data_IF_713244719694
#
_entry.id   IF_713244719694
#
_cell.length_a   1.000
_cell.length_b   1.000
_cell.length_c   1.000
_cell.angle_alpha   90.00
_cell.angle_beta   90.00
_cell.angle_gamma   90.00
#
_symmetry.space_group_name_H-M   'P 1'
#
loop_
_entity.id
_entity.type
_entity.pdbx_description
1 polymer ?
#
# COMPACT_ATOMS: atom_id res chain seq x y z
N UNK A 1 18.07 -6.00 38.39
CA UNK A 1 18.45 -7.30 38.18
C UNK A 1 17.75 -8.57 37.55
N UNK A 2 17.33 -9.13 36.46
CA UNK A 2 16.59 -10.00 36.44
C UNK A 2 17.31 -11.33 35.40
N UNK A 3 18.58 -11.14 35.13
CA UNK A 3 18.91 -12.10 34.66
C UNK A 3 18.73 -12.27 32.79
N UNK A 4 18.09 -11.12 32.13
CA UNK A 4 18.48 -10.97 30.71
C UNK A 4 18.59 -9.75 29.76
N UNK A 5 20.47 -9.73 30.07
CA UNK A 5 20.86 -8.74 29.46
C UNK A 5 21.37 -8.43 28.06
N UNK A 6 21.04 -9.70 27.49
CA UNK A 6 20.91 -9.43 26.28
C UNK A 6 20.02 -9.96 25.46
N UNK A 7 19.84 -9.63 24.19
CA UNK A 7 18.45 -9.66 23.32
C UNK A 7 19.15 -10.75 22.05
N UNK A 8 18.91 -11.36 21.39
CA UNK A 8 19.66 -11.89 20.15
C UNK A 8 18.01 -12.19 19.33
N UNK A 9 18.69 -11.33 17.91
CA UNK A 9 17.41 -11.63 16.80
C UNK A 9 17.18 -13.50 16.81
N UNK A 10 16.35 -13.80 16.72
CA UNK A 10 15.88 -14.95 16.14
C UNK A 10 16.24 -14.80 14.87
N UNK A 11 17.02 -16.10 14.03
CA UNK A 11 17.41 -16.88 12.88
C UNK A 11 16.88 -17.73 12.04
N UNK A 12 17.37 -18.71 11.52
CA UNK A 12 16.63 -19.42 10.72
C UNK A 12 16.48 -20.61 11.70
N UNK A 13 15.33 -21.42 12.09
CA UNK A 13 14.83 -22.60 12.20
C UNK A 13 15.30 -23.91 11.50
N UNK A 14 16.39 -24.78 12.21
CA UNK A 14 16.71 -26.15 11.43
C UNK A 14 15.90 -26.91 12.09
N UNK A 15 15.20 -27.55 10.79
CA UNK A 15 14.18 -29.09 11.09
C UNK A 15 14.80 -30.21 11.08
N UNK A 16 14.98 -31.32 11.73
CA UNK A 16 15.28 -32.48 11.94
C UNK A 16 14.16 -33.22 12.00
N UNK A 17 14.82 -34.72 11.08
CA UNK A 17 13.70 -35.68 11.94
C UNK A 17 14.04 -37.22 12.51
N UNK A 18 15.71 -37.16 12.76
CA UNK A 18 16.53 -38.25 12.98
C UNK A 18 16.58 -38.16 14.43
N UNK A 19 16.39 -38.91 15.34
CA UNK A 19 16.79 -39.18 16.51
C UNK A 19 17.87 -39.03 16.72
N UNK A 20 18.33 -38.47 17.91
CA UNK A 20 20.20 -38.24 18.05
C UNK A 20 20.99 -37.95 17.40
N UNK A 21 20.17 -37.07 16.52
CA UNK A 21 21.18 -36.00 15.14
C UNK A 21 22.19 -35.31 16.11
N UNK A 22 23.68 -35.40 15.38
CA UNK A 22 25.24 -34.50 16.03
C UNK A 22 24.45 -33.37 15.45
N UNK A 23 23.55 -32.67 14.22
CA UNK A 23 22.99 -31.61 14.13
C UNK A 23 22.75 -31.17 15.57
N UNK A 24 22.33 -31.23 16.07
CA UNK A 24 21.99 -30.72 17.17
C UNK A 24 22.92 -29.85 18.27
N UNK A 25 23.92 -30.47 17.99
CA UNK A 25 25.63 -30.07 19.03
C UNK A 25 26.01 -29.23 18.33
N UNK A 26 26.14 -29.24 16.76
CA UNK A 26 26.73 -28.29 15.89
C UNK A 26 26.17 -27.20 15.58
N UNK A 27 25.11 -26.84 15.85
CA UNK A 27 24.24 -25.55 15.20
C UNK A 27 23.75 -25.07 17.01
N UNK A 28 23.79 -26.14 17.82
CA UNK A 28 23.43 -24.92 19.14
C UNK A 28 23.93 -23.61 19.89
N UNK A 29 25.48 -23.77 18.93
CA UNK A 29 26.66 -22.90 19.82
C UNK A 29 25.93 -21.46 19.01
N UNK A 30 25.57 -21.51 17.55
CA UNK A 30 25.66 -20.57 16.63
C UNK A 30 24.43 -19.60 17.35
N UNK A 31 24.76 -17.82 17.27
CA UNK A 31 23.90 -17.11 17.90
C UNK A 31 22.48 -17.17 17.15
N UNK A 32 21.59 -17.14 17.43
CA UNK A 32 20.11 -16.60 16.66
C UNK A 32 19.58 -17.86 15.96
N UNK A 33 20.64 -19.28 15.80
CA UNK A 33 20.16 -20.26 15.47
C UNK A 33 19.30 -20.93 16.22
N UNK A 34 18.13 -21.30 15.92
CA UNK A 34 17.55 -22.48 16.43
C UNK A 34 17.04 -23.95 15.39
N UNK A 35 16.81 -24.96 16.47
CA UNK A 35 16.68 -25.93 16.30
C UNK A 35 15.86 -27.00 16.63
N UNK A 36 14.80 -27.23 16.03
CA UNK A 36 13.63 -28.24 16.52
C UNK A 36 13.42 -29.83 15.83
N UNK A 37 12.52 -30.61 16.45
CA UNK A 37 12.74 -31.82 15.65
C UNK A 37 11.20 -32.31 14.74
N UNK A 38 10.90 -32.44 14.04
CA UNK A 38 9.69 -32.55 13.64
C UNK A 38 8.63 -33.01 14.04
N UNK A 39 8.85 -33.81 14.96
CA UNK A 39 7.36 -34.66 15.78
C UNK A 39 7.29 -33.61 16.56
N UNK A 40 7.99 -32.75 17.13
CA UNK A 40 7.77 -31.75 18.34
C UNK A 40 7.93 -30.50 17.78
N UNK A 41 7.32 -30.25 16.95
CA UNK A 41 7.68 -28.98 16.47
C UNK A 41 6.82 -27.54 17.39
N UNK A 42 6.98 -26.38 17.65
CA UNK A 42 6.38 -25.58 18.53
C UNK A 42 6.32 -24.28 17.70
N UNK A 43 5.16 -23.65 18.07
CA UNK A 43 4.52 -22.79 17.51
C UNK A 43 5.47 -21.28 17.97
N UNK A 44 5.82 -21.58 19.00
CA UNK A 44 6.79 -20.25 19.80
C UNK A 44 7.99 -20.25 19.03
N UNK A 45 8.55 -21.15 18.15
CA UNK A 45 9.66 -21.17 17.48
C UNK A 45 9.00 -20.58 15.97
N UNK A 46 8.41 -21.51 15.56
CA UNK A 46 8.07 -21.33 13.85
C UNK A 46 7.40 -19.74 13.66
N UNK A 47 6.92 -18.89 14.69
CA UNK A 47 6.67 -17.85 15.00
C UNK A 47 6.80 -17.15 16.06
N UNK A 48 8.22 -16.75 15.97
CA UNK A 48 8.22 -15.71 17.26
C UNK A 48 7.59 -14.63 17.35
N UNK A 49 7.08 -13.83 18.70
CA UNK A 49 6.16 -12.98 18.90
C UNK A 49 5.32 -12.92 18.24
N UNK A 50 4.59 -14.04 17.42
CA UNK A 50 3.38 -14.28 16.96
C UNK A 50 3.50 -13.59 15.12
N UNK A 51 4.52 -12.80 14.89
CA UNK A 51 4.77 -12.89 13.24
C UNK A 51 4.57 -14.29 12.74
N UNK A 52 4.33 -14.65 11.53
CA UNK A 52 4.22 -15.77 10.82
C UNK A 52 5.19 -15.46 9.85
N UNK A 53 5.76 -16.62 9.03
CA UNK A 53 6.92 -16.42 8.18
C UNK A 53 8.25 -16.43 8.49
N UNK A 54 8.98 -17.29 9.43
CA UNK A 54 10.21 -17.42 9.77
C UNK A 54 10.87 -18.26 8.70
N UNK A 55 12.26 -18.13 8.70
CA UNK A 55 12.90 -18.61 7.54
C UNK A 55 13.60 -20.09 8.29
N UNK A 56 12.98 -21.23 7.72
CA UNK A 56 13.26 -22.52 8.26
C UNK A 56 13.99 -23.41 7.39
N UNK A 57 14.95 -23.96 7.19
CA UNK A 57 15.67 -24.73 7.00
C UNK A 57 15.03 -26.46 7.25
N UNK A 58 14.80 -27.42 6.43
CA UNK A 58 14.24 -28.81 6.26
C UNK A 58 15.53 -29.96 5.78
N UNK A 59 15.74 -30.69 6.49
CA UNK A 59 16.38 -32.10 6.19
C UNK A 59 15.66 -33.07 5.46
N UNK A 60 16.11 -33.56 4.04
CA UNK A 60 15.13 -34.18 3.79
C UNK A 60 13.95 -35.36 4.46
N UNK A 61 14.58 -36.18 5.49
CA UNK A 61 13.39 -37.05 6.26
C UNK A 61 12.72 -36.04 6.76
N UNK A 62 12.84 -34.82 7.62
CA UNK A 62 12.13 -33.91 8.29
C UNK A 62 11.23 -33.51 7.49
N UNK A 63 11.21 -33.52 6.07
CA UNK A 63 10.80 -32.85 4.87
C UNK A 63 9.06 -34.04 4.86
N UNK A 64 10.34 -35.32 4.51
CA UNK A 64 9.05 -36.72 4.28
C UNK A 64 8.23 -37.09 5.68
N UNK A 65 8.25 -36.51 6.56
CA UNK A 65 7.43 -37.45 7.67
C UNK A 65 6.47 -35.69 7.73
N UNK A 66 6.61 -34.79 7.38
CA UNK A 66 5.41 -33.75 7.42
C UNK A 66 3.74 -34.46 7.28
N UNK A 67 4.33 -35.15 6.09
CA UNK A 67 3.05 -35.76 5.46
C UNK A 67 2.45 -37.23 6.37
N UNK A 68 3.23 -37.65 6.87
CA UNK A 68 2.49 -38.88 7.53
C UNK A 68 2.05 -37.89 9.32
N UNK A 69 3.08 -36.62 9.82
CA UNK A 69 2.53 -36.20 11.02
C UNK A 69 1.03 -35.19 10.99
N UNK A 70 1.03 -34.63 9.49
CA UNK A 70 -0.29 -33.89 9.52
C UNK A 70 -1.51 -34.25 8.27
N UNK A 71 -0.55 -35.31 7.50
CA UNK A 71 -1.84 -35.79 6.65
C UNK A 71 -1.76 -34.79 5.20
N UNK A 72 -2.55 -35.21 4.56
CA UNK A 72 -3.41 -34.25 3.40
C UNK A 72 -5.00 -34.13 3.21
N UNK A 73 -5.53 -33.66 2.26
CA UNK A 73 -6.64 -33.11 2.11
C UNK A 73 -7.40 -34.49 2.19
N UNK A 74 -6.98 -35.70 1.59
CA UNK A 74 -7.55 -36.77 1.09
C UNK A 74 -6.57 -37.88 1.95
N UNK A 75 -6.26 -37.91 2.63
CA UNK A 75 -5.27 -38.46 3.79
C UNK A 75 -5.38 -38.34 5.45
N UNK A 76 -5.89 -38.67 6.18
CA UNK A 76 -6.39 -38.43 7.35
C UNK A 76 -4.23 -38.34 8.26
N UNK A 77 -4.47 -37.53 9.16
CA UNK A 77 -3.00 -37.88 10.70
C UNK A 77 -2.95 -39.47 10.69
N UNK A 78 -1.66 -39.62 10.71
CA UNK A 78 -1.05 -41.06 11.09
C UNK A 78 -0.92 -40.80 12.69
N UNK A 79 -0.54 -39.59 13.02
CA UNK A 79 0.35 -39.28 14.15
C UNK A 79 -0.76 -38.66 14.95
N UNK A 80 -1.82 -37.38 14.89
CA UNK A 80 -2.84 -36.77 15.36
C UNK A 80 -3.81 -37.15 15.12
N UNK A 81 -4.59 -37.79 16.54
CA UNK A 81 -5.78 -38.11 16.47
C UNK A 81 -7.05 -37.52 16.17
N UNK A 82 -7.79 -37.67 15.26
CA UNK A 82 -8.75 -36.61 14.70
C UNK A 82 -8.09 -35.38 14.50
N UNK A 83 -7.26 -35.44 13.63
CA UNK A 83 -6.40 -34.10 13.31
C UNK A 83 -6.83 -33.76 11.65
N UNK A 84 -7.33 -32.92 11.11
CA UNK A 84 -7.26 -32.64 9.65
C UNK A 84 -7.24 -31.61 9.77
N UNK A 85 -6.40 -31.17 8.17
CA UNK A 85 -6.22 -29.66 7.93
C UNK A 85 -7.37 -28.68 7.47
N UNK A 86 -7.60 -27.75 8.00
CA UNK A 86 -8.26 -26.57 8.11
C UNK A 86 -8.76 -26.64 6.70
N UNK A 87 -9.93 -26.61 6.14
CA UNK A 87 -10.36 -26.26 4.69
C UNK A 87 -10.42 -24.83 4.17
N UNK A 88 -9.63 -24.69 3.40
CA UNK A 88 -9.33 -23.15 2.77
C UNK A 88 -11.13 -22.73 3.10
N UNK A 89 -10.96 -21.31 2.57
CA UNK A 89 -12.65 -20.90 2.39
C UNK A 89 -12.85 -20.34 1.04
N UNK A 90 -11.51 -20.13 0.51
CA UNK A 90 -11.77 -20.16 -1.37
C UNK A 90 -10.40 -20.74 -1.87
N UNK A 91 -11.03 -21.44 -2.81
CA UNK A 91 -10.08 -22.38 -3.26
C UNK A 91 -9.06 -21.70 -4.24
N UNK A 92 -9.13 -20.53 -4.87
CA UNK A 92 -8.34 -19.46 -5.28
C UNK A 92 -8.59 -18.33 -4.45
N UNK A 93 -7.42 -18.02 -4.44
CA UNK A 93 -6.53 -16.92 -3.46
C UNK A 93 -6.41 -15.54 -4.11
N UNK A 94 -6.18 -15.49 -5.55
CA UNK A 94 -6.45 -14.57 -6.48
C UNK A 94 -7.05 -13.93 -6.72
N UNK A 95 -7.60 -12.97 -6.06
CA UNK A 95 -8.98 -12.17 -6.57
C UNK A 95 -8.77 -11.22 -8.01
N UNK A 96 -7.53 -10.45 -7.71
CA UNK A 96 -7.53 -10.09 -9.15
C UNK A 96 -7.76 -10.77 -10.09
N UNK A 97 -7.22 -12.19 -10.21
CA UNK A 97 -7.62 -12.74 -11.56
C UNK A 97 -8.81 -12.97 -11.77
N UNK A 98 -9.48 -13.47 -10.52
CA UNK A 98 -11.44 -13.30 -10.49
C UNK A 98 -11.70 -12.12 -10.84
N UNK A 99 -11.64 -11.16 -10.49
CA UNK A 99 -11.95 -10.01 -10.60
C UNK A 99 -11.62 -9.51 -12.03
N UNK A 100 -11.18 -9.74 -12.52
CA UNK A 100 -10.43 -8.99 -14.15
C UNK A 100 -11.33 -9.95 -15.27
N UNK A 101 -11.82 -11.41 -14.44
CA UNK A 101 -12.06 -12.83 -15.79
C UNK A 101 -13.18 -11.81 -16.73
N UNK A 102 -13.29 -12.55 -17.98
CA UNK A 102 -14.21 -12.27 -18.68
C UNK A 102 -15.99 -12.79 -18.33
N UNK A 103 -15.71 -13.90 -17.23
CA UNK A 103 -17.10 -13.80 -16.78
C UNK A 103 -17.58 -13.17 -16.00
N UNK A 104 -16.73 -12.21 -15.14
CA UNK A 104 -17.34 -11.65 -14.37
C UNK A 104 -17.52 -10.29 -15.29
N UNK A 105 -16.45 -9.40 -15.94
CA UNK A 105 -16.33 -8.07 -16.74
C UNK A 105 -17.26 -8.19 -18.08
N UNK A 106 -17.68 -9.41 -18.45
CA UNK A 106 -18.91 -9.47 -19.51
C UNK A 106 -20.20 -9.10 -18.57
N UNK A 107 -20.61 -8.81 -17.29
CA UNK A 107 -21.81 -8.97 -16.76
C UNK A 107 -21.88 -7.72 -15.82
N UNK A 108 -20.29 -7.30 -15.42
CA UNK A 108 -19.92 -6.02 -14.68
C UNK A 108 -20.32 -4.68 -15.70
N UNK A 109 -21.42 -4.01 -14.81
CA UNK A 109 -21.14 -2.19 -15.46
C UNK A 109 -20.33 -1.30 -15.15
N UNK A 110 -19.81 -0.81 -16.17
CA UNK A 110 -18.73 -0.13 -15.85
C UNK A 110 -19.00 1.21 -15.11
N UNK A 111 -18.12 1.71 -14.01
CA UNK A 111 -17.99 2.81 -13.44
C UNK A 111 -18.33 3.95 -13.54
N UNK A 112 -19.20 4.27 -13.56
CA UNK A 112 -20.12 5.69 -13.61
C UNK A 112 -19.64 6.86 -12.99
N UNK A 113 -18.11 7.56 -13.10
CA UNK A 113 -17.91 8.69 -12.37
C UNK A 113 -18.75 9.51 -12.37
N UNK A 114 -18.83 10.85 -11.21
CA UNK A 114 -19.43 11.71 -11.39
C UNK A 114 -18.44 12.75 -11.36
N UNK A 115 -18.60 13.92 -12.40
CA UNK A 115 -18.00 14.68 -12.96
C UNK A 115 -17.55 15.81 -11.53
N UNK A 116 -16.22 16.55 -11.47
CA UNK A 116 -16.16 16.98 -10.60
C UNK A 116 -16.79 18.51 -10.60
N UNK A 117 -17.07 19.26 -9.87
CA UNK A 117 -17.76 20.77 -9.80
C UNK A 117 -16.40 21.23 -9.51
N UNK A 118 -16.09 21.92 -10.43
CA UNK A 118 -15.09 22.90 -10.60
C UNK A 118 -15.66 24.80 -9.88
N UNK A 119 -14.39 25.30 -9.50
CA UNK A 119 -15.57 26.54 -9.17
C UNK A 119 -15.14 27.77 -10.30
N UNK A 120 -16.40 28.57 -10.53
CA UNK A 120 -16.54 29.05 -11.80
C UNK A 120 -15.49 30.60 -11.67
N UNK A 121 -15.72 31.25 -10.71
CA UNK A 121 -15.08 32.40 -10.03
C UNK A 121 -13.31 32.30 -10.19
N UNK A 122 -12.88 30.77 -10.17
CA UNK A 122 -11.68 30.62 -10.38
C UNK A 122 -11.42 29.76 -12.02
N UNK A 123 -12.15 29.46 -12.31
CA UNK A 123 -12.43 28.33 -13.52
C UNK A 123 -12.93 29.36 -14.65
N UNK A 124 -12.37 30.27 -15.60
CA UNK A 124 -13.16 30.63 -17.17
C UNK A 124 -14.17 30.22 -17.73
N UNK A 125 -13.79 29.10 -18.09
CA UNK A 125 -14.53 28.25 -18.93
C UNK A 125 -15.98 27.53 -18.30
N UNK A 126 -15.84 27.64 -16.96
CA UNK A 126 -16.84 26.66 -15.97
C UNK A 126 -18.06 28.21 -15.94
N UNK A 127 -17.42 29.56 -15.76
CA UNK A 127 -18.00 30.43 -16.00
C UNK A 127 -18.71 30.98 -17.18
N UNK A 128 -17.78 30.37 -18.14
CA UNK A 128 -18.69 30.67 -19.80
C UNK A 128 -19.60 29.42 -19.89
N UNK A 129 -19.28 28.78 -19.47
CA UNK A 129 -20.42 27.25 -19.77
C UNK A 129 -21.64 27.78 -18.57
N UNK A 130 -21.47 27.90 -17.72
CA UNK A 130 -22.81 28.36 -16.47
C UNK A 130 -23.73 29.64 -17.23
N UNK A 131 -22.74 30.66 -17.62
CA UNK A 131 -23.27 31.94 -17.62
C UNK A 131 -22.55 32.67 -19.19
N UNK A 132 -23.20 32.30 -20.08
CA UNK A 132 -22.33 33.00 -21.64
C UNK A 132 -22.19 34.62 -22.01
N UNK A 133 -23.34 34.67 -20.84
CA UNK A 133 -23.09 36.87 -20.72
C UNK A 133 -21.54 37.22 -19.73
N UNK A 134 -21.22 36.64 -19.02
CA UNK A 134 -20.13 36.86 -18.22
C UNK A 134 -18.99 37.02 -19.28
N UNK A 135 -18.72 36.05 -20.64
CA UNK A 135 -17.78 36.86 -21.90
C UNK A 135 -17.98 38.02 -22.30
N UNK A 136 -19.01 39.18 -22.33
CA UNK A 136 -19.28 40.30 -23.10
C UNK A 136 -18.98 40.90 -21.38
N UNK A 137 -19.58 40.66 -20.56
CA UNK A 137 -19.18 41.39 -19.40
C UNK A 137 -17.90 41.88 -18.85
N UNK A 138 -17.32 40.73 -19.19
CA UNK A 138 -15.33 40.60 -18.74
C UNK A 138 -15.19 41.59 -20.07
N UNK A 139 -15.39 41.45 -21.13
CA UNK A 139 -14.52 41.91 -22.22
C UNK A 139 -15.09 43.83 -22.36
N UNK A 140 -16.21 44.22 -21.83
CA UNK A 140 -16.58 45.65 -21.39
C UNK A 140 -16.02 45.82 -20.09
N UNK A 141 -16.08 45.23 -19.09
CA UNK A 141 -15.01 44.93 -18.01
C UNK A 141 -13.72 45.74 -18.62
N UNK A 142 -13.04 45.12 -19.37
CA UNK A 142 -11.34 45.23 -19.70
C UNK A 142 -11.51 46.80 -20.88
N UNK A 143 -12.07 46.59 -21.99
CA UNK A 143 -12.51 47.83 -22.85
C UNK A 143 -12.82 49.51 -21.74
N UNK A 144 -13.58 49.14 -20.25
CA UNK A 144 -13.42 50.53 -19.53
C UNK A 144 -12.33 50.04 -18.86
N UNK A 145 -11.59 49.67 -18.20
CA UNK A 145 -10.50 49.79 -17.47
C UNK A 145 -9.12 50.47 -18.53
N UNK A 146 -8.93 49.77 -19.63
CA UNK A 146 -7.97 51.02 -20.01
C UNK A 146 -8.22 51.99 -20.88
N UNK A 147 -9.95 52.07 -21.06
CA UNK A 147 -10.03 53.69 -21.19
C UNK A 147 -9.65 54.81 -19.46
N UNK A 148 -10.09 54.24 -18.30
CA UNK A 148 -9.85 54.68 -17.25
C UNK A 148 -8.24 55.03 -16.71
N UNK A 149 -7.45 53.76 -17.27
CA UNK A 149 -6.16 53.63 -16.71
C UNK A 149 -5.51 55.02 -18.00
N UNK A 150 -5.95 54.92 -19.09
CA UNK A 150 -5.46 55.98 -20.46
C UNK A 150 -6.06 57.45 -19.67
N UNK A 151 -6.90 58.11 -19.45
CA UNK A 151 -7.64 59.06 -18.88
C UNK A 151 -6.79 59.51 -17.46
N UNK A 152 -6.81 58.34 -16.45
CA UNK A 152 -5.67 58.77 -15.48
C UNK A 152 -4.24 59.29 -16.12
N UNK A 153 -3.94 58.85 -17.19
CA UNK A 153 -2.48 59.04 -17.24
C UNK A 153 -2.22 60.30 -18.38
N UNK A 154 -3.27 60.92 -18.47
CA UNK A 154 -3.53 62.16 -19.73
C UNK A 154 -3.89 63.30 -18.54
N UNK A 155 -4.34 62.49 -17.22
CA UNK A 155 -4.38 63.90 -15.97
C UNK A 155 -3.56 63.98 -15.71
N UNK A 156 -2.26 62.89 -15.44
CA UNK A 156 -1.41 62.92 -14.29
C UNK A 156 -0.17 63.40 -15.50
N UNK A 157 -0.05 63.36 -16.97
CA UNK A 157 0.95 64.28 -17.78
C UNK A 157 0.45 65.77 -17.72
N UNK A 158 -0.64 66.09 -17.91
CA UNK A 158 -0.96 67.87 -17.50
C UNK A 158 -0.61 68.01 -16.27
N UNK A 159 -0.53 67.21 -15.25
CA UNK A 159 -0.53 67.54 -14.08
C UNK A 159 1.10 68.13 -13.74
N UNK A 160 2.28 66.91 -14.46
CA UNK A 160 3.28 66.59 -14.32
C UNK A 160 4.06 67.95 -15.42
N UNK A 161 3.27 68.53 -16.52
CA UNK A 161 3.90 69.68 -17.14
C UNK A 161 4.46 71.09 -16.26
N UNK A 162 5.52 71.57 -16.29
CA UNK A 162 6.02 71.97 -15.63
C UNK A 162 5.41 73.68 -16.07
N UNK A 163 4.91 74.69 -15.04
CA UNK A 163 4.42 76.21 -15.08
C UNK A 163 5.98 76.52 -15.49
N UNK A 164 6.02 77.28 -16.33
CA UNK A 164 7.07 78.36 -16.87
C UNK A 164 7.03 79.56 -16.32
N UNK A 165 8.20 79.80 -15.37
CA UNK A 165 7.76 80.69 -14.38
C UNK A 165 7.95 81.96 -15.88
N UNK A 166 7.08 82.65 -15.91
CA UNK A 166 7.91 83.76 -16.69
C UNK A 166 8.47 84.94 -16.07
N UNK A 167 9.57 85.20 -16.02
CA UNK A 167 10.24 86.43 -15.12
C UNK A 167 9.76 87.74 -16.27
N UNK A 168 9.12 88.55 -15.07
CA UNK A 168 8.36 90.02 -15.29
C UNK A 168 10.50 91.29 -15.65
#
# INVERSE_FOLDING_TARGET
MRNRRYISRKGPLVVYGIEGAKLTKAFRNIPGVEIAHVSRLNLLKLTPGGHLGRFVIWTKCAFEKLDEIYGTFDKPSEKKKGYVLPRTKMVNADLARIIISDEVQSVVKPIKRAPLKKNPLKNLNVMLKLNPYAKAAKRMALLAEAQRVKAKQEKLDKKRKPITKVHF
#
